data_IF_362070963278
#
_entry.id   IF_362070963278
#
_cell.length_a   1.000
_cell.length_b   1.000
_cell.length_c   1.000
_cell.angle_alpha   90.00
_cell.angle_beta   90.00
_cell.angle_gamma   90.00
#
_symmetry.space_group_name_H-M   'P 1'
#
loop_
_entity.id
_entity.type
_entity.pdbx_description
1 polymer ?
#
# COMPACT_ATOMS: atom_id res chain seq x y z
N UNK A 1 26.77 -18.03 16.16
CA UNK A 1 26.09 -16.93 16.70
C UNK A 1 24.41 -17.48 16.59
N UNK A 2 23.98 -17.36 18.17
CA UNK A 2 22.56 -17.58 18.26
C UNK A 2 21.97 -16.26 17.33
N UNK A 3 21.06 -16.30 16.55
CA UNK A 3 20.25 -15.55 16.24
C UNK A 3 19.23 -15.28 17.05
N UNK A 4 19.04 -13.86 17.30
CA UNK A 4 17.67 -13.27 18.50
C UNK A 4 16.57 -14.06 17.45
N UNK A 5 15.08 -13.79 17.78
CA UNK A 5 14.05 -14.16 17.07
C UNK A 5 13.84 -13.07 15.97
N UNK A 6 13.94 -13.48 15.14
CA UNK A 6 13.62 -12.80 13.80
C UNK A 6 12.29 -11.68 13.72
N UNK A 7 12.40 -10.26 13.49
CA UNK A 7 10.96 -9.99 13.38
C UNK A 7 10.02 -10.36 11.93
N UNK A 8 8.72 -10.43 12.98
CA UNK A 8 7.75 -10.77 11.75
C UNK A 8 7.20 -9.52 11.51
N UNK A 9 7.01 -9.70 9.93
CA UNK A 9 6.60 -8.97 8.97
C UNK A 9 5.72 -9.41 8.02
N UNK A 10 3.56 -8.76 8.02
CA UNK A 10 3.16 -8.60 7.55
C UNK A 10 2.46 -7.87 5.91
N UNK A 11 2.87 -8.48 5.18
CA UNK A 11 2.56 -7.67 3.62
C UNK A 11 1.20 -8.03 3.45
N UNK A 12 0.37 -6.87 3.22
CA UNK A 12 -1.19 -6.92 2.89
C UNK A 12 -0.97 -6.80 0.97
N UNK A 13 -1.86 -7.05 0.26
CA UNK A 13 -1.96 -6.83 -0.81
C UNK A 13 -0.52 -7.68 -1.80
N UNK A 14 0.17 -8.67 -1.43
CA UNK A 14 1.20 -9.09 -1.72
C UNK A 14 1.54 -9.63 -3.06
N UNK A 15 0.26 -10.01 -3.40
CA UNK A 15 0.36 -10.36 -4.99
C UNK A 15 0.54 -9.11 -5.58
N UNK A 16 0.36 -7.60 -5.37
CA UNK A 16 0.72 -6.62 -6.25
C UNK A 16 1.62 -6.57 -6.46
N UNK A 17 2.14 -5.27 -7.33
CA UNK A 17 3.26 -5.03 -7.91
C UNK A 17 4.25 -4.76 -6.48
N UNK A 18 4.03 -4.08 -5.62
CA UNK A 18 4.60 -3.52 -4.31
C UNK A 18 4.85 -4.22 -3.41
N UNK A 19 3.50 -5.08 -3.44
CA UNK A 19 4.08 -6.49 -2.41
C UNK A 19 4.91 -7.57 -2.70
N UNK A 20 4.34 -7.83 -3.97
CA UNK A 20 5.94 -9.01 -4.70
C UNK A 20 7.44 -8.56 -4.57
N UNK A 21 7.09 -6.67 -4.94
CA UNK A 21 8.74 -6.05 -4.93
C UNK A 21 9.32 -6.05 -3.70
N UNK A 22 8.25 -5.75 -2.85
CA UNK A 22 9.22 -5.66 -0.91
C UNK A 22 9.12 -7.17 -0.40
N UNK A 23 8.34 -8.30 -0.63
CA UNK A 23 8.86 -9.19 -0.52
C UNK A 23 9.98 -10.20 -0.81
N UNK A 24 9.96 -9.70 -2.33
CA UNK A 24 11.68 -10.29 -2.91
C UNK A 24 12.60 -9.49 -2.29
N UNK A 25 12.49 -8.45 -2.17
CA UNK A 25 13.81 -7.58 -1.60
C UNK A 25 14.34 -7.35 0.07
N UNK A 26 13.23 -7.96 0.97
CA UNK A 26 12.55 -8.20 2.59
C UNK A 26 14.20 -9.64 2.52
N UNK A 27 14.98 -9.41 3.47
CA UNK A 27 16.20 -10.37 3.65
C UNK A 27 15.21 -11.55 4.68
N UNK A 28 14.91 -12.67 4.32
CA UNK A 28 14.46 -13.85 4.73
C UNK A 28 15.46 -14.55 5.97
N UNK A 29 16.40 -14.15 6.08
CA UNK A 29 17.50 -14.50 6.82
C UNK A 29 17.18 -13.39 8.63
N UNK A 30 16.65 -12.46 8.17
CA UNK A 30 16.20 -11.29 9.01
C UNK A 30 15.05 -11.34 10.09
N UNK A 31 14.19 -11.07 8.60
CA UNK A 31 12.58 -11.68 8.90
C UNK A 31 11.71 -12.71 8.69
N UNK A 32 10.83 -12.63 9.63
CA UNK A 32 9.89 -13.62 9.35
C UNK A 32 8.98 -13.23 8.48
N UNK A 33 8.70 -13.51 7.20
CA UNK A 33 7.47 -12.80 6.08
C UNK A 33 6.32 -13.53 6.28
N UNK A 34 4.88 -12.70 6.50
CA UNK A 34 3.71 -13.62 6.20
C UNK A 34 3.22 -12.58 5.19
N UNK A 35 2.32 -13.15 4.10
CA UNK A 35 1.71 -12.59 3.25
C UNK A 35 0.32 -12.45 3.39
N UNK A 36 -0.40 -11.48 2.97
CA UNK A 36 -1.53 -11.35 2.58
C UNK A 36 -2.63 -11.00 1.34
N UNK A 37 -3.49 -11.73 0.49
CA UNK A 37 -4.28 -10.59 -0.49
C UNK A 37 -5.67 -10.87 -0.76
N UNK A 38 -6.41 -11.09 -1.02
CA UNK A 38 -7.68 -10.93 -1.30
C UNK A 38 -7.78 -12.41 -0.46
N UNK A 39 -7.45 -13.34 -0.44
CA UNK A 39 -8.04 -14.08 1.32
C UNK A 39 -8.29 -13.64 2.66
N UNK A 40 -7.83 -12.37 2.42
CA UNK A 40 -7.89 -11.85 4.06
C UNK A 40 -8.30 -10.19 3.27
N UNK A 41 -9.77 -10.09 3.20
CA UNK A 41 -10.27 -8.65 3.04
C UNK A 41 -9.94 -7.62 3.85
N UNK A 42 -8.98 -6.96 3.62
CA UNK A 42 -8.54 -5.90 4.57
C UNK A 42 -9.80 -5.26 4.44
N UNK A 43 -10.91 -4.61 4.45
CA UNK A 43 -12.16 -3.85 4.49
C UNK A 43 -12.94 -4.31 5.62
N UNK A 44 -12.61 -5.95 6.00
CA UNK A 44 -12.89 -6.80 7.39
C UNK A 44 -12.45 -6.85 8.18
N UNK A 45 -12.89 -5.41 8.95
CA UNK A 45 -11.89 -5.82 10.62
C UNK A 45 -11.81 -6.99 11.02
N UNK A 46 -12.86 -7.46 11.07
CA UNK A 46 -13.10 -9.15 12.07
C UNK A 46 -11.72 -10.03 11.45
N UNK A 47 -11.65 -10.12 9.94
CA UNK A 47 -10.21 -10.73 9.35
C UNK A 47 -9.14 -9.72 9.29
N UNK A 48 -8.99 -9.14 9.67
CA UNK A 48 -7.74 -8.39 10.09
C UNK A 48 -7.46 -8.63 11.21
N UNK A 49 -8.37 -8.51 12.41
CA UNK A 49 -8.46 -8.42 13.59
C UNK A 49 -7.61 -9.71 13.74
N UNK A 50 -8.25 -10.60 13.67
CA UNK A 50 -7.84 -12.13 13.50
C UNK A 50 -6.45 -12.62 13.22
N UNK A 51 -6.43 -11.76 11.97
CA UNK A 51 -4.85 -12.56 11.62
C UNK A 51 -3.71 -11.67 12.54
N UNK A 52 -4.01 -10.43 12.97
CA UNK A 52 -2.76 -9.79 13.26
C UNK A 52 -2.91 -10.09 15.03
N UNK A 53 -3.69 -10.86 15.71
CA UNK A 53 -4.08 -11.65 16.56
C UNK A 53 -3.10 -12.77 16.69
N UNK A 54 -3.60 -13.85 15.83
CA UNK A 54 -2.52 -14.66 15.44
C UNK A 54 -1.52 -14.89 15.62
N UNK A 55 -0.81 -13.70 14.43
CA UNK A 55 0.63 -13.41 14.13
C UNK A 55 1.38 -12.71 14.67
N UNK A 56 0.77 -12.12 15.44
CA UNK A 56 1.46 -10.75 16.30
C UNK A 56 2.53 -10.06 15.57
N UNK A 57 2.59 -9.84 14.21
CA UNK A 57 4.07 -9.19 13.29
C UNK A 57 4.05 -8.04 13.80
N UNK A 58 5.45 -7.41 14.17
CA UNK A 58 5.93 -6.59 14.66
C UNK A 58 5.86 -5.58 13.40
N UNK A 59 5.83 -5.95 12.24
CA UNK A 59 5.29 -4.82 11.09
C UNK A 59 4.16 -5.29 10.53
N UNK A 60 3.52 -4.08 10.25
CA UNK A 60 2.48 -3.73 9.42
C UNK A 60 3.08 -3.11 7.85
N UNK A 61 3.01 -3.82 6.44
CA UNK A 61 3.55 -3.24 4.96
C UNK A 61 2.52 -3.64 4.41
N UNK A 62 1.29 -2.08 4.42
CA UNK A 62 0.25 -2.33 4.08
C UNK A 62 0.53 -1.65 2.16
N UNK A 63 0.44 -2.56 1.17
CA UNK A 63 0.30 -2.68 0.03
C UNK A 63 -1.28 -2.77 -0.60
N UNK A 64 -1.71 -3.17 -0.20
CA UNK A 64 -3.36 -3.24 -0.62
C UNK A 64 -3.98 -2.14 -0.82
N UNK A 65 -4.34 -1.89 -2.01
CA UNK A 65 -5.03 -0.72 -3.01
C UNK A 65 -5.70 -1.16 -3.68
N UNK A 66 -7.25 -0.55 -4.32
CA UNK A 66 -7.79 -0.46 -5.14
C UNK A 66 -6.90 1.03 -6.12
N UNK A 67 -5.66 0.61 -6.85
CA UNK A 67 -5.02 1.71 -7.65
C UNK A 67 -5.29 2.33 -8.84
N UNK A 68 -6.66 1.68 -9.72
CA UNK A 68 -6.31 2.24 -10.89
C UNK A 68 -7.35 3.15 -10.40
N UNK A 69 -7.08 4.39 -10.69
CA UNK A 69 -7.73 5.89 -10.96
C UNK A 69 -9.62 5.76 -11.39
N UNK A 70 -9.25 5.02 -12.90
CA UNK A 70 -10.27 4.77 -13.82
C UNK A 70 -11.24 3.38 -12.93
N UNK A 71 -11.28 2.67 -12.51
CA UNK A 71 -12.17 1.67 -11.61
C UNK A 71 -12.53 2.65 -10.42
N UNK A 72 -11.71 3.26 -9.64
CA UNK A 72 -12.18 4.08 -8.39
C UNK A 72 -13.21 5.23 -8.70
N UNK A 73 -12.88 5.76 -10.09
CA UNK A 73 -13.85 6.76 -10.23
C UNK A 73 -15.21 6.00 -10.88
N UNK A 74 -15.13 4.46 -11.67
CA UNK A 74 -16.62 4.00 -12.31
C UNK A 74 -17.00 3.61 -10.43
N UNK A 75 -16.43 3.40 -9.52
CA UNK A 75 -16.72 1.80 -8.02
C UNK A 75 -16.35 3.17 -6.61
N UNK A 76 -16.90 4.24 -6.32
CA UNK A 76 -15.92 4.96 -5.61
C UNK A 76 -16.01 4.18 -3.92
N UNK A 77 -17.55 3.65 -3.87
CA UNK A 77 -17.62 2.74 -2.96
C UNK A 77 -16.58 1.44 -2.47
N UNK A 78 -16.12 0.77 -3.22
CA UNK A 78 -14.92 0.26 -3.36
C UNK A 78 -13.35 0.97 -2.90
N UNK A 79 -13.53 1.96 -3.66
CA UNK A 79 -12.37 2.54 -3.58
C UNK A 79 -12.38 2.66 -2.16
N UNK A 80 -12.79 3.47 -1.79
CA UNK A 80 -13.02 4.10 -0.38
C UNK A 80 -13.19 2.74 1.06
N UNK A 81 -13.81 1.89 0.37
CA UNK A 81 -13.72 0.38 1.01
C UNK A 81 -12.79 0.01 1.36
N UNK A 82 -11.88 -0.13 0.38
CA UNK A 82 -10.27 -1.23 0.21
C UNK A 82 -9.56 0.31 0.76
N UNK A 83 -8.93 1.24 0.20
CA UNK A 83 -8.05 2.44 0.73
C UNK A 83 -8.23 3.05 1.99
N UNK A 84 -9.39 3.53 2.26
CA UNK A 84 -9.46 3.81 3.41
C UNK A 84 -10.35 3.10 4.32
N UNK A 85 -10.77 2.32 4.24
CA UNK A 85 -11.82 1.71 5.41
C UNK A 85 -10.74 0.32 5.63
N UNK A 86 -10.27 -0.17 4.43
CA UNK A 86 -9.08 -1.41 4.58
C UNK A 86 -7.76 -0.60 5.60
N UNK A 87 -6.93 0.76 5.05
CA UNK A 87 -6.24 1.30 5.51
C UNK A 87 -6.87 1.32 7.52
N UNK A 88 -7.64 1.95 7.81
CA UNK A 88 -8.10 1.79 9.10
C UNK A 88 -8.38 0.89 9.56
N UNK A 89 -8.97 -0.57 9.14
CA UNK A 89 -8.94 -1.96 9.82
C UNK A 89 -7.10 -2.07 10.31
N UNK A 90 -6.52 -2.12 9.21
CA UNK A 90 -5.05 -2.38 9.66
C UNK A 90 -4.31 -1.35 10.75
N UNK A 91 -4.40 -0.31 10.31
CA UNK A 91 -4.29 0.86 11.52
C UNK A 91 -4.71 0.32 12.91
N UNK A 92 -6.07 -0.13 13.33
CA UNK A 92 -6.77 -0.40 14.48
C UNK A 92 -5.69 -1.65 14.95
N UNK A 93 -5.80 -2.79 13.83
CA UNK A 93 -5.48 -4.01 14.05
C UNK A 93 -3.52 -4.32 14.60
N UNK A 94 -3.12 -3.28 13.67
CA UNK A 94 -1.47 -2.87 14.37
C UNK A 94 -1.18 -2.37 15.54
N UNK A 95 -1.98 -1.46 15.64
CA UNK A 95 -2.20 -0.82 16.94
C UNK A 95 -2.16 -1.52 18.54
N UNK A 96 -3.60 -2.60 18.43
CA UNK A 96 -3.83 -3.92 19.08
C UNK A 96 -2.69 -4.43 19.01
N UNK A 97 -1.69 -4.51 18.25
CA UNK A 97 -0.66 -6.02 18.63
C UNK A 97 0.67 -5.30 18.74
N UNK A 98 0.75 -3.90 19.23
CA UNK A 98 1.91 -3.09 19.32
C UNK A 98 2.66 -2.90 17.28
N UNK A 99 2.44 -3.48 16.79
CA UNK A 99 3.23 -3.30 15.34
C UNK A 99 3.34 -2.15 14.86
N UNK A 100 4.24 -1.43 14.14
CA UNK A 100 4.97 -0.64 13.69
C UNK A 100 4.05 -0.41 12.07
N UNK A 101 2.91 0.36 11.33
CA UNK A 101 2.41 0.17 10.13
C UNK A 101 2.98 0.98 9.65
N UNK A 102 3.39 0.55 8.09
CA UNK A 102 4.27 1.49 6.89
C UNK A 102 2.85 0.76 5.79
N UNK A 103 1.76 2.02 5.46
CA UNK A 103 1.10 2.90 4.93
C UNK A 103 1.81 3.12 3.74
N UNK A 104 1.28 2.34 2.38
CA UNK A 104 2.09 2.88 0.46
C UNK A 104 0.69 4.04 0.52
N UNK A 105 1.09 4.92 0.30
CA UNK A 105 0.29 6.30 -0.46
C UNK A 105 0.67 6.68 -1.92
N UNK A 106 0.11 7.92 -2.22
CA UNK A 106 0.10 8.10 -3.12
C UNK A 106 0.64 9.80 -3.59
N UNK A 107 1.48 10.17 -4.79
CA UNK A 107 1.50 11.37 -5.19
C UNK A 107 0.03 12.45 -5.77
N UNK A 108 -1.12 11.25 -6.15
CA UNK A 108 -2.31 11.51 -6.24
C UNK A 108 -3.44 12.44 -5.55
N UNK A 109 -2.06 12.31 -4.06
CA UNK A 109 -2.88 13.70 -3.52
C UNK A 109 -2.77 15.09 -3.46
N UNK A 110 -2.06 14.98 -4.68
CA UNK A 110 -1.59 16.49 -4.62
C UNK A 110 -2.29 17.03 -6.65
N UNK A 111 -2.65 18.44 -6.04
CA UNK A 111 -3.03 18.63 -7.45
C UNK A 111 -2.00 18.54 -8.82
N UNK A 112 -2.17 18.50 -9.57
CA UNK A 112 -1.67 17.91 -11.03
C UNK A 112 -0.94 19.28 -11.49
N UNK A 113 -1.66 20.51 -11.32
CA UNK A 113 -0.73 22.03 -11.96
C UNK A 113 0.05 21.92 -10.46
N UNK A 114 1.09 22.00 -10.11
CA UNK A 114 1.83 22.59 -9.18
C UNK A 114 2.99 23.45 -10.21
N UNK A 115 3.84 24.35 -9.73
CA UNK A 115 4.87 25.10 -10.22
C UNK A 115 5.72 24.60 -9.25
N UNK A 116 6.00 23.85 -8.32
CA UNK A 116 7.03 23.11 -7.68
C UNK A 116 7.15 21.53 -7.51
N UNK A 117 7.92 21.12 -6.71
CA UNK A 117 8.41 19.81 -6.53
C UNK A 117 7.56 19.92 -4.60
N UNK A 118 6.78 18.78 -4.74
CA UNK A 118 5.88 18.42 -3.19
C UNK A 118 6.44 18.05 -2.58
N UNK A 119 6.54 18.37 -1.51
CA UNK A 119 7.00 17.94 -0.07
C UNK A 119 5.99 17.21 0.71
N UNK A 120 6.29 17.07 2.11
CA UNK A 120 5.39 15.97 3.07
C UNK A 120 4.47 17.38 3.58
N UNK A 121 4.96 18.28 3.75
CA UNK A 121 3.99 19.24 4.22
C UNK A 121 3.24 20.11 3.15
N UNK A 122 3.16 19.61 2.11
CA UNK A 122 2.42 20.20 1.39
C UNK A 122 0.93 19.98 1.27
N UNK A 123 0.30 20.97 1.14
CA UNK A 123 -1.58 20.70 1.57
C UNK A 123 -2.06 19.93 0.46
N UNK A 124 -2.50 18.80 0.71
CA UNK A 124 -2.99 17.88 -0.20
C UNK A 124 -4.27 18.22 -0.31
N UNK A 125 -5.16 18.09 -1.91
CA UNK A 125 -5.81 18.32 -2.83
C UNK A 125 -6.26 17.28 -3.83
N UNK A 126 -6.57 15.82 -3.56
CA UNK A 126 -6.82 14.94 -4.92
C UNK A 126 -8.01 15.22 -5.81
N UNK A 127 -7.68 15.28 -6.83
CA UNK A 127 -9.01 15.74 -7.99
C UNK A 127 -9.84 14.70 -8.15
N UNK A 128 -9.03 13.28 -8.25
CA UNK A 128 -9.44 12.17 -8.53
C UNK A 128 -10.07 11.08 -6.94
N UNK A 129 -11.29 10.07 -7.56
CA UNK A 129 -11.45 9.53 -6.70
C UNK A 129 -10.63 8.44 -5.71
N UNK A 130 -9.51 7.83 -7.14
CA UNK A 130 -8.74 7.09 -5.62
C UNK A 130 -7.61 7.99 -5.27
N UNK A 131 -7.30 9.22 -5.46
CA UNK A 131 -6.48 10.14 -4.23
C UNK A 131 -7.07 10.50 -3.09
N UNK A 132 -8.29 10.71 -3.46
CA UNK A 132 -9.35 11.10 -1.99
C UNK A 132 -9.57 10.35 -1.25
N UNK A 133 -9.93 8.38 -2.04
CA UNK A 133 -9.99 7.64 -0.75
C UNK A 133 -8.52 7.10 0.03
N UNK A 134 -7.53 7.26 -0.80
CA UNK A 134 -5.88 7.04 0.04
C UNK A 134 -5.43 8.10 1.03
N UNK A 135 -6.28 9.87 0.81
CA UNK A 135 -6.17 10.34 1.73
C UNK A 135 -6.87 10.05 2.65
N UNK A 136 -7.77 9.58 2.68
CA UNK A 136 -8.78 8.82 3.85
C UNK A 136 -8.40 8.03 4.13
N UNK A 137 -7.60 7.34 4.18
CA UNK A 137 -6.64 6.40 4.35
C UNK A 137 -5.69 6.58 5.29
N UNK A 138 -4.47 7.60 5.17
CA UNK A 138 -3.59 8.37 5.90
C UNK A 138 -4.40 9.04 6.98
N UNK A 139 -5.41 9.72 6.72
CA UNK A 139 -5.98 9.84 7.77
C UNK A 139 -6.41 8.93 8.47
N UNK A 140 -6.83 7.99 8.81
CA UNK A 140 -7.33 6.98 9.81
C UNK A 140 -5.59 6.42 10.16
N UNK A 141 -4.86 6.32 9.57
CA UNK A 141 -3.48 5.70 9.65
C UNK A 141 -2.93 6.48 10.89
N UNK A 142 -2.81 7.99 10.64
CA UNK A 142 -2.20 8.88 11.46
C UNK A 142 -3.20 8.90 12.65
N UNK A 143 -4.70 8.74 12.69
CA UNK A 143 -5.26 8.74 14.00
C UNK A 143 -5.50 8.20 15.25
N UNK A 144 -5.21 6.45 14.50
CA UNK A 144 -5.46 5.26 14.80
C UNK A 144 -4.20 4.01 15.19
N UNK A 145 -3.06 5.10 14.25
CA UNK A 145 -1.96 3.84 14.84
C UNK A 145 -0.61 5.12 15.19
N UNK A 146 -0.19 4.87 16.37
CA UNK A 146 0.85 5.79 16.95
C UNK A 146 2.15 5.51 16.21
N UNK A 147 2.51 4.45 15.85
CA UNK A 147 3.58 3.89 15.26
C UNK A 147 3.66 3.20 13.79
N UNK A 148 3.45 4.98 12.95
CA UNK A 148 3.37 4.52 11.81
C UNK A 148 4.53 5.42 10.74
N UNK A 149 4.40 5.08 9.41
CA UNK A 149 5.27 5.60 8.46
C UNK A 149 4.06 5.66 7.27
N UNK A 150 4.34 6.59 6.70
CA UNK A 150 3.39 6.77 5.40
C UNK A 150 4.44 7.07 4.20
N UNK A 151 4.47 6.28 3.47
CA UNK A 151 5.64 6.36 2.02
C UNK A 151 4.12 6.90 1.10
N UNK A 152 4.79 7.92 0.60
CA UNK A 152 4.17 8.62 -0.92
C UNK A 152 4.59 8.35 -1.89
N UNK A 153 4.18 7.84 -2.88
CA UNK A 153 5.60 7.29 -4.18
C UNK A 153 4.21 7.92 -5.24
N UNK A 154 5.54 8.31 -6.11
CA UNK A 154 4.91 8.66 -7.69
C UNK A 154 4.68 7.51 -8.46
N UNK A 155 4.53 7.20 -10.07
CA UNK A 155 3.97 5.64 -10.68
C UNK A 155 5.33 4.91 -10.32
N UNK A 156 5.34 3.98 -10.22
CA UNK A 156 5.64 2.65 -9.78
C UNK A 156 5.78 1.71 -11.00
N UNK A 157 6.97 1.01 -11.51
CA UNK A 157 7.71 0.60 -12.92
C UNK A 157 7.94 -0.45 -12.63
N UNK A 158 8.28 -1.40 -13.17
CA UNK A 158 9.21 -2.62 -13.08
C UNK A 158 9.52 -2.66 -14.84
N UNK A 159 10.29 -3.40 -14.96
CA UNK A 159 10.84 -4.13 -16.07
C UNK A 159 9.63 -5.59 -16.59
N UNK A 160 8.93 -5.82 -16.18
CA UNK A 160 7.85 -6.76 -16.47
C UNK A 160 6.61 -6.37 -17.45
N UNK A 161 6.59 -7.04 -18.61
CA UNK A 161 6.24 -7.18 -19.90
C UNK A 161 4.72 -6.32 -19.45
N UNK A 162 3.92 -6.74 -18.66
CA UNK A 162 2.58 -6.10 -18.42
C UNK A 162 2.42 -4.48 -17.90
N UNK A 163 3.67 -4.26 -17.58
CA UNK A 163 4.27 -2.93 -16.86
C UNK A 163 3.93 -1.53 -17.82
N UNK A 164 3.88 -0.54 -17.71
CA UNK A 164 3.72 1.08 -18.57
C UNK A 164 5.12 0.55 -18.94
N UNK A 165 6.57 0.63 -18.32
CA UNK A 165 7.49 0.63 -19.17
C UNK A 165 7.50 -0.86 -20.10
N UNK A 166 7.24 -2.23 -19.32
CA UNK A 166 7.55 -3.00 -20.42
C UNK A 166 6.77 -2.91 -21.58
N UNK A 167 5.81 -2.47 -21.81
CA UNK A 167 4.81 -2.36 -22.79
C UNK A 167 5.42 -1.29 -23.77
N UNK A 168 5.69 -0.54 -23.15
CA UNK A 168 6.79 0.78 -23.81
C UNK A 168 7.58 0.35 -24.53
N UNK A 169 8.66 -0.93 -24.07
CA UNK A 169 9.75 -1.22 -24.61
C UNK A 169 9.47 -2.17 -25.70
N UNK A 170 7.91 -2.93 -25.46
CA UNK A 170 8.00 -4.04 -26.13
C UNK A 170 7.29 -3.66 -27.64
N UNK A 171 6.59 -2.47 -27.52
CA UNK A 171 5.93 -1.73 -28.52
C UNK A 171 7.20 -0.94 -29.58
N UNK A 172 7.86 -0.06 -29.00
CA UNK A 172 9.38 0.21 -29.49
C UNK A 172 9.88 -0.60 -30.43
N UNK A 173 10.03 -1.87 -29.80
CA UNK A 173 10.84 -3.19 -30.16
C UNK A 173 9.90 -3.75 -31.79
N UNK A 174 8.73 -3.77 -31.66
CA UNK A 174 7.62 -3.80 -32.64
C UNK A 174 7.38 -2.51 -33.56
N UNK A 175 8.63 -1.62 -33.21
CA UNK A 175 8.38 -0.54 -34.18
C UNK A 175 6.82 -0.02 -34.23
N UNK A 176 6.21 -0.07 -32.94
CA UNK A 176 4.74 0.64 -32.50
C UNK A 176 4.96 1.78 -31.97
N UNK A 177 4.29 3.10 -32.11
CA UNK A 177 4.01 4.29 -31.06
C UNK A 177 3.60 3.68 -30.23
N UNK A 178 4.03 4.53 -29.08
CA UNK A 178 3.42 4.29 -27.49
C UNK A 178 2.37 5.18 -27.31
#
# INVERSE_FOLDING_TARGET
>A
MKMGPQDTVWITGAAGRMGQAIEHFLDHSRYKVMTSDIEIDVSNLHEVLNFAESYRPDFVINCAALASRTEADENPDKAYKVNALGARNLAIASNNVGATMVHLSTDDLFPENADHAFNEFDTTNPPHVYGKSKQAGERFVNELNQHHIIVRSSWVYTARPDDLLGRALLASAQGKTV
#
